data_IF_839954539484
#
_entry.id   IF_839954539484
#
_cell.length_a   1.000
_cell.length_b   1.000
_cell.length_c   1.000
_cell.angle_alpha   90.00
_cell.angle_beta   90.00
_cell.angle_gamma   90.00
#
_symmetry.space_group_name_H-M   'P 1'
#
loop_
_entity.id
_entity.type
_entity.pdbx_description
1 polymer ?
#
# COMPACT_ATOMS: atom_id res chain seq x y z
N UNK A 1 -60.14 -21.79 -9.69
CA UNK A 1 -60.30 -20.59 -10.58
C UNK A 1 -58.75 -20.41 -10.50
N UNK A 2 -58.25 -20.45 -11.94
CA UNK A 2 -56.70 -19.82 -12.75
C UNK A 2 -57.03 -18.62 -13.21
N UNK A 3 -56.31 -17.63 -12.75
CA UNK A 3 -56.24 -16.71 -13.33
C UNK A 3 -54.50 -16.81 -13.92
N UNK A 4 -54.38 -16.79 -15.56
CA UNK A 4 -53.31 -16.53 -16.33
C UNK A 4 -53.07 -15.33 -16.13
N UNK A 5 -51.19 -15.11 -16.39
CA UNK A 5 -51.00 -13.59 -16.80
C UNK A 5 -50.49 -13.65 -18.03
N UNK A 6 -50.84 -12.67 -19.04
CA UNK A 6 -50.29 -12.81 -20.48
C UNK A 6 -48.75 -12.43 -20.60
N UNK A 7 -47.95 -13.43 -21.32
CA UNK A 7 -46.66 -12.65 -22.18
C UNK A 7 -46.45 -11.58 -22.60
N UNK A 8 -45.34 -10.85 -22.11
CA UNK A 8 -45.20 -9.28 -23.09
C UNK A 8 -44.57 -9.99 -24.02
N UNK A 9 -44.12 -10.04 -25.07
CA UNK A 9 -43.58 -10.47 -26.33
C UNK A 9 -42.85 -8.91 -26.39
N UNK A 10 -41.18 -9.10 -26.44
CA UNK A 10 -40.17 -7.94 -26.75
C UNK A 10 -40.08 -8.07 -28.09
N UNK A 11 -40.56 -6.89 -28.82
CA UNK A 11 -40.06 -6.67 -30.19
C UNK A 11 -38.31 -5.67 -30.54
N UNK A 12 -37.95 -6.39 -30.93
CA UNK A 12 -36.33 -6.24 -30.90
C UNK A 12 -36.85 -4.75 -32.16
N UNK A 13 -36.16 -3.22 -31.86
CA UNK A 13 -36.10 -2.37 -33.00
C UNK A 13 -34.51 -2.46 -33.31
N UNK A 14 -34.40 -2.40 -34.44
CA UNK A 14 -33.08 -3.22 -35.30
C UNK A 14 -32.71 -1.11 -35.55
N UNK A 15 -32.28 -0.35 -35.41
CA UNK A 15 -31.53 1.07 -35.92
C UNK A 15 -30.44 0.76 -36.49
N UNK A 16 -30.58 0.95 -37.79
CA UNK A 16 -29.44 0.59 -39.12
C UNK A 16 -29.15 1.90 -38.70
N UNK A 17 -28.12 2.68 -37.95
CA UNK A 17 -27.26 3.96 -38.32
C UNK A 17 -26.03 3.49 -39.53
N UNK A 18 -26.37 4.08 -40.33
CA UNK A 18 -24.91 3.84 -41.60
C UNK A 18 -24.31 5.13 -41.04
N UNK A 19 -23.11 4.96 -40.42
CA UNK A 19 -22.49 6.47 -40.42
C UNK A 19 -20.91 5.97 -41.42
N UNK A 20 -21.31 7.37 -42.46
CA UNK A 20 -19.89 7.27 -43.03
C UNK A 20 -18.69 8.04 -42.53
N UNK A 21 -17.82 7.15 -42.21
CA UNK A 21 -16.27 7.78 -41.42
C UNK A 21 -15.82 7.83 -42.46
N UNK A 22 -15.88 9.09 -42.87
CA UNK A 22 -14.38 10.03 -43.63
C UNK A 22 -13.42 9.52 -43.22
N UNK A 23 -12.09 8.50 -43.73
CA UNK A 23 -10.64 8.74 -42.65
C UNK A 23 -10.36 9.60 -43.39
N UNK A 24 -9.73 10.32 -42.28
CA UNK A 24 -8.78 11.44 -43.18
C UNK A 24 -7.67 10.61 -41.97
N UNK A 25 -6.40 10.23 -42.47
CA UNK A 25 -5.30 9.93 -42.38
C UNK A 25 -4.59 10.34 -41.27
N UNK A 26 -4.75 9.58 -39.96
CA UNK A 26 -3.33 10.56 -39.04
C UNK A 26 -2.48 9.50 -38.83
N UNK A 27 -1.46 8.93 -39.17
CA UNK A 27 -0.22 8.04 -38.70
C UNK A 27 -0.40 8.26 -36.78
N UNK A 28 -1.01 7.46 -36.61
CA UNK A 28 -1.62 6.80 -35.38
C UNK A 28 -0.15 6.12 -35.21
N UNK A 29 0.75 6.76 -34.07
CA UNK A 29 1.73 6.15 -33.35
C UNK A 29 1.37 4.65 -32.45
N UNK A 30 1.76 3.80 -33.23
CA UNK A 30 1.70 2.36 -32.50
C UNK A 30 2.72 2.51 -31.07
N UNK A 31 2.27 3.25 -30.03
CA UNK A 31 3.23 3.35 -28.73
C UNK A 31 2.82 2.29 -28.21
N UNK A 32 1.91 1.65 -28.00
CA UNK A 32 1.54 0.54 -26.81
C UNK A 32 2.06 -0.61 -27.67
N UNK A 33 1.99 -1.34 -28.73
CA UNK A 33 2.76 -2.41 -29.20
C UNK A 33 4.23 -2.45 -29.21
N UNK A 34 4.70 -1.49 -29.18
CA UNK A 34 6.27 -1.49 -28.98
C UNK A 34 7.07 -1.68 -27.32
N UNK A 35 6.42 -1.14 -26.69
CA UNK A 35 6.11 -1.24 -25.11
C UNK A 35 6.05 -2.21 -24.81
N UNK A 36 4.98 -3.14 -25.10
CA UNK A 36 4.85 -3.99 -24.41
C UNK A 36 5.56 -5.39 -25.10
N UNK A 37 6.37 -5.07 -26.57
CA UNK A 37 7.29 -6.19 -27.44
C UNK A 37 8.77 -6.03 -26.23
N UNK A 38 9.22 -4.49 -25.97
CA UNK A 38 10.37 -4.50 -25.22
C UNK A 38 10.46 -5.36 -23.60
N UNK A 39 9.46 -4.70 -23.31
CA UNK A 39 9.06 -5.55 -21.36
C UNK A 39 8.84 -6.92 -21.98
N UNK A 40 8.20 -7.62 -22.95
CA UNK A 40 8.01 -8.84 -22.89
C UNK A 40 9.66 -9.63 -23.22
N UNK A 41 10.45 -9.24 -24.16
CA UNK A 41 11.61 -9.32 -24.41
C UNK A 41 12.92 -8.95 -23.18
N UNK A 42 12.68 -7.71 -22.54
CA UNK A 42 13.45 -7.61 -21.37
C UNK A 42 13.13 -8.85 -20.13
N UNK A 43 11.63 -8.81 -19.87
CA UNK A 43 11.23 -10.23 -19.09
C UNK A 43 12.08 -11.65 -19.03
N UNK A 44 12.08 -11.63 -20.89
CA UNK A 44 12.13 -13.45 -21.17
C UNK A 44 13.83 -13.45 -21.01
N UNK A 45 15.16 -12.32 -21.19
CA UNK A 45 16.33 -12.28 -20.68
C UNK A 45 16.84 -11.92 -19.89
N UNK A 46 15.54 -11.70 -18.65
CA UNK A 46 15.82 -11.79 -17.45
C UNK A 46 15.89 -13.35 -16.70
N UNK A 47 14.74 -13.68 -16.97
CA UNK A 47 14.37 -15.41 -16.89
C UNK A 47 15.41 -16.47 -17.58
N UNK A 48 15.87 -15.74 -18.71
CA UNK A 48 17.15 -16.63 -18.89
C UNK A 48 18.69 -16.46 -18.08
N UNK A 49 18.48 -15.43 -17.60
CA UNK A 49 19.76 -15.07 -16.97
C UNK A 49 19.55 -15.44 -15.42
N UNK A 50 18.11 -15.71 -14.61
CA UNK A 50 17.65 -16.41 -13.56
C UNK A 50 17.87 -17.79 -13.27
N UNK A 51 17.66 -18.11 -14.68
CA UNK A 51 18.01 -19.92 -14.90
C UNK A 51 19.77 -20.13 -15.03
N UNK A 52 19.92 -19.33 -15.73
CA UNK A 52 21.57 -19.75 -15.35
C UNK A 52 22.35 -19.96 -14.34
N UNK A 53 21.93 -19.10 -13.34
CA UNK A 53 22.58 -19.15 -11.93
C UNK A 53 22.29 -20.56 -11.28
N UNK A 54 23.51 -21.03 -11.18
CA UNK A 54 23.24 -22.66 -10.80
C UNK A 54 24.33 -22.59 -9.83
N UNK A 55 25.55 -21.35 -9.20
CA UNK A 55 26.44 -21.24 -8.03
C UNK A 55 25.97 -19.86 -7.76
N UNK A 56 26.78 -19.58 -6.28
CA UNK A 56 26.38 -18.29 -5.75
C UNK A 56 27.62 -17.47 -6.80
N UNK A 57 28.41 -17.88 -7.35
CA UNK A 57 29.51 -16.84 -8.47
C UNK A 57 28.61 -16.85 -9.55
N UNK A 58 27.53 -17.48 -9.74
CA UNK A 58 26.51 -16.83 -11.26
C UNK A 58 25.83 -15.69 -10.68
N UNK A 59 25.98 -15.59 -9.55
CA UNK A 59 24.39 -14.20 -9.49
C UNK A 59 25.66 -13.19 -10.14
N UNK A 60 26.39 -12.34 -9.33
CA UNK A 60 26.90 -11.25 -9.63
C UNK A 60 27.17 -11.51 -11.55
N UNK A 61 27.67 -12.32 -12.07
CA UNK A 61 28.35 -12.09 -13.67
C UNK A 61 26.90 -12.35 -14.08
N UNK A 62 25.68 -12.80 -13.89
CA UNK A 62 24.64 -12.86 -14.15
C UNK A 62 23.78 -11.67 -14.11
N UNK A 63 24.33 -10.83 -13.45
CA UNK A 63 23.84 -9.25 -13.75
C UNK A 63 22.87 -8.80 -12.06
N UNK A 64 22.85 -10.40 -11.10
CA UNK A 64 22.67 -9.89 -10.16
C UNK A 64 22.88 -9.33 -9.13
N UNK A 65 22.62 -7.92 -7.99
CA UNK A 65 23.66 -7.10 -7.28
C UNK A 65 23.10 -7.81 -5.49
N UNK A 66 23.77 -8.70 -5.39
CA UNK A 66 23.45 -9.82 -3.80
C UNK A 66 23.43 -7.86 -2.88
N UNK A 67 22.25 -8.40 -2.21
CA UNK A 67 21.98 -7.02 -1.02
C UNK A 67 23.00 -7.27 0.51
N UNK A 68 24.04 -6.52 0.03
CA UNK A 68 25.11 -6.72 1.26
C UNK A 68 24.58 -6.93 2.52
N UNK A 69 25.08 -7.65 3.59
CA UNK A 69 25.19 -7.88 4.73
C UNK A 69 23.41 -8.14 4.97
N UNK A 70 22.94 -8.57 3.63
CA UNK A 70 21.38 -9.47 3.85
C UNK A 70 21.39 -10.86 3.52
N UNK A 71 22.69 -11.72 3.73
CA UNK A 71 22.52 -13.07 3.36
C UNK A 71 22.38 -13.97 4.78
N UNK A 72 21.85 -14.66 4.63
CA UNK A 72 21.11 -15.47 6.44
C UNK A 72 21.28 -16.98 6.13
N UNK A 73 21.41 -17.87 7.39
CA UNK A 73 21.45 -19.17 7.25
C UNK A 73 19.96 -19.36 7.61
N UNK A 74 19.63 -20.66 6.86
CA UNK A 74 17.95 -20.71 7.07
C UNK A 74 17.80 -22.60 6.88
N UNK A 75 17.13 -23.35 7.53
CA UNK A 75 17.34 -24.40 7.07
C UNK A 75 15.72 -24.91 6.07
N UNK A 76 16.06 -25.52 4.93
CA UNK A 76 15.42 -26.22 4.01
C UNK A 76 15.01 -27.19 3.68
N UNK A 77 13.55 -27.80 3.61
CA UNK A 77 13.17 -29.14 3.74
C UNK A 77 13.58 -29.55 2.56
N UNK A 78 13.99 -30.75 2.91
CA UNK A 78 15.23 -31.47 1.70
C UNK A 78 16.70 -31.05 1.24
N UNK A 79 17.14 -30.20 2.05
CA UNK A 79 18.14 -29.83 1.40
C UNK A 79 18.80 -29.47 2.86
N UNK A 80 18.66 -28.97 4.04
CA UNK A 80 19.03 -28.70 5.33
C UNK A 80 19.29 -27.41 5.26
N UNK A 81 20.82 -27.08 6.17
CA UNK A 81 20.98 -25.57 5.97
C UNK A 81 21.56 -25.13 4.72
N UNK A 82 20.89 -24.22 4.30
CA UNK A 82 21.25 -22.81 2.91
C UNK A 82 21.18 -21.65 3.69
N UNK A 83 22.01 -21.07 2.56
CA UNK A 83 21.94 -19.54 3.12
C UNK A 83 20.92 -18.73 1.98
N UNK A 84 19.86 -18.18 2.52
CA UNK A 84 19.31 -16.95 2.18
C UNK A 84 19.77 -15.74 1.43
N UNK A 85 19.91 -15.68 0.10
CA UNK A 85 20.63 -14.60 -0.58
C UNK A 85 19.67 -14.08 -1.34
N UNK A 86 19.26 -12.57 -0.76
CA UNK A 86 18.23 -11.40 -2.00
C UNK A 86 19.32 -10.77 -3.20
N UNK A 87 18.91 -10.83 -4.17
CA UNK A 87 20.03 -10.20 -5.58
C UNK A 87 18.72 -9.50 -5.99
N UNK A 88 19.26 -7.76 -6.34
CA UNK A 88 18.34 -7.55 -6.90
C UNK A 88 19.06 -7.20 -8.92
N UNK A 89 17.92 -7.46 -9.76
CA UNK A 89 18.35 -7.14 -11.28
C UNK A 89 17.77 -5.49 -11.56
N UNK A 90 19.16 -4.55 -11.50
CA UNK A 90 18.08 -3.28 -11.94
C UNK A 90 17.92 -2.96 -13.20
N UNK A 91 18.56 -3.89 -14.09
CA UNK A 91 17.80 -3.89 -15.30
C UNK A 91 16.20 -4.20 -15.75
N UNK A 92 15.93 -5.12 -14.74
CA UNK A 92 14.28 -5.51 -14.82
C UNK A 92 13.89 -4.55 -13.91
N UNK A 93 13.88 -4.12 -12.49
CA UNK A 93 13.61 -3.66 -11.48
C UNK A 93 12.91 -4.89 -10.75
N UNK A 94 13.74 -6.12 -10.45
CA UNK A 94 13.42 -7.09 -10.21
C UNK A 94 14.22 -7.96 -8.81
N UNK A 95 13.51 -8.10 -7.91
CA UNK A 95 14.19 -8.94 -6.64
C UNK A 95 13.70 -10.70 -7.18
N UNK A 96 15.38 -11.13 -6.89
CA UNK A 96 15.17 -12.64 -7.02
C UNK A 96 15.69 -13.25 -5.66
N UNK A 97 15.41 -14.61 -5.01
CA UNK A 97 15.89 -14.78 -4.16
C UNK A 97 16.89 -16.38 -4.27
N UNK A 98 17.90 -16.16 -3.85
CA UNK A 98 18.85 -17.59 -3.80
C UNK A 98 18.89 -18.18 -2.83
N UNK A 99 18.90 -19.76 -2.66
CA UNK A 99 19.33 -20.45 -1.86
C UNK A 99 20.37 -21.34 -1.83
N UNK A 100 21.48 -21.47 -1.15
CA UNK A 100 22.64 -21.78 -1.81
C UNK A 100 23.21 -22.46 -0.61
N UNK A 101 23.57 -23.83 -0.35
CA UNK A 101 24.27 -24.86 -0.51
C UNK A 101 25.58 -24.40 0.16
N UNK A 102 25.87 -25.13 1.10
CA UNK A 102 27.34 -24.81 1.70
C UNK A 102 28.62 -24.71 0.43
N UNK A 103 28.23 -25.91 -0.23
CA UNK A 103 29.07 -25.92 -1.44
C UNK A 103 29.43 -25.00 -2.52
N UNK A 104 28.32 -24.01 -2.26
CA UNK A 104 28.16 -22.82 -3.12
C UNK A 104 27.25 -23.10 -4.49
N UNK A 105 26.90 -24.30 -4.13
CA UNK A 105 25.80 -24.59 -5.80
C UNK A 105 24.23 -23.82 -5.35
N UNK A 106 23.33 -23.62 -6.08
CA UNK A 106 21.97 -23.20 -5.69
C UNK A 106 21.03 -24.56 -5.56
N UNK A 107 20.15 -24.35 -4.46
CA UNK A 107 19.69 -25.43 -4.27
C UNK A 107 18.30 -25.35 -4.70
N UNK A 108 17.61 -23.45 -4.89
CA UNK A 108 16.46 -23.28 -4.90
C UNK A 108 16.80 -21.85 -5.39
N UNK A 109 15.56 -21.06 -6.18
CA UNK A 109 15.68 -19.72 -6.83
C UNK A 109 14.23 -19.57 -6.93
N UNK A 110 14.02 -17.69 -6.75
CA UNK A 110 12.43 -17.53 -6.66
C UNK A 110 12.17 -15.72 -7.24
N UNK A 111 11.82 -15.79 -8.05
CA UNK A 111 11.51 -14.48 -8.29
C UNK A 111 9.87 -14.25 -8.19
N UNK A 112 8.79 -15.26 -7.49
CA UNK A 112 7.60 -15.09 -7.32
C UNK A 112 6.85 -14.44 -6.33
N UNK A 113 7.81 -13.16 -6.35
CA UNK A 113 7.21 -11.99 -5.14
C UNK A 113 6.29 -11.27 -5.33
N UNK A 114 5.58 -10.53 -4.62
CA UNK A 114 4.87 -9.66 -4.46
C UNK A 114 4.70 -8.24 -4.63
N UNK A 115 6.51 -8.09 -4.48
CA UNK A 115 7.53 -7.12 -4.80
C UNK A 115 7.77 -6.85 -6.53
N UNK A 116 7.62 -7.84 -6.94
CA UNK A 116 7.85 -8.14 -8.46
C UNK A 116 6.20 -7.79 -9.11
N UNK A 117 5.57 -7.43 -8.53
CA UNK A 117 4.50 -7.75 -9.59
C UNK A 117 3.65 -6.22 -9.99
N UNK A 118 3.35 -5.92 -10.84
CA UNK A 118 3.00 -5.03 -11.52
C UNK A 118 1.81 -4.14 -10.83
N UNK A 119 1.58 -2.83 -10.17
CA UNK A 119 0.77 -1.48 -9.87
C UNK A 119 0.20 -1.28 -10.95
N UNK A 120 -0.71 -1.06 -11.45
CA UNK A 120 -1.36 -0.94 -12.22
C UNK A 120 -0.50 -0.37 -13.82
N UNK A 121 -0.76 -1.38 -14.20
CA UNK A 121 0.80 -2.03 -15.73
C UNK A 121 1.40 -1.62 -15.57
N UNK A 122 2.27 -0.42 -14.41
CA UNK A 122 3.76 -0.50 -13.93
C UNK A 122 4.10 -1.49 -13.09
N UNK A 123 5.72 -1.63 -12.84
CA UNK A 123 6.60 -2.70 -12.20
C UNK A 123 6.89 -1.88 -10.78
N UNK A 124 6.77 -2.32 -9.97
CA UNK A 124 7.37 -2.01 -8.46
C UNK A 124 9.08 -1.72 -8.62
N UNK A 125 9.72 -0.63 -8.17
CA UNK A 125 10.89 -0.90 -8.48
C UNK A 125 11.55 -1.01 -6.40
N UNK A 126 12.12 -2.10 -6.84
CA UNK A 126 13.13 -2.37 -5.43
C UNK A 126 13.82 -1.74 -4.99
N UNK A 127 14.03 -0.99 -3.66
CA UNK A 127 14.93 -0.06 -3.61
C UNK A 127 16.12 -0.80 -2.78
N UNK A 128 17.37 -0.99 -3.34
CA UNK A 128 18.21 -2.12 -3.58
C UNK A 128 18.49 -2.87 -2.07
N UNK A 129 17.61 -3.10 -1.23
CA UNK A 129 17.55 -3.53 0.07
C UNK A 129 15.92 -4.44 0.25
N UNK A 130 16.61 -5.27 0.96
CA UNK A 130 15.27 -6.12 1.69
C UNK A 130 14.87 -5.16 3.20
N UNK A 131 13.83 -4.40 3.18
CA UNK A 131 13.67 -3.95 4.45
C UNK A 131 13.95 -4.29 5.68
N UNK A 132 12.76 -5.99 6.26
CA UNK A 132 13.10 -6.97 6.76
C UNK A 132 12.77 -8.40 5.99
N UNK A 133 13.24 -8.84 7.16
CA UNK A 133 13.19 -10.62 6.78
C UNK A 133 13.24 -11.29 7.97
N UNK A 134 12.38 -12.42 8.36
CA UNK A 134 12.02 -13.41 9.43
C UNK A 134 12.15 -14.50 8.76
N UNK A 135 12.40 -15.40 9.25
CA UNK A 135 12.20 -16.68 9.43
C UNK A 135 11.26 -17.82 10.40
N UNK A 136 9.98 -18.12 9.80
CA UNK A 136 9.39 -18.44 11.32
C UNK A 136 8.60 -19.41 10.65
N UNK A 137 8.09 -20.47 11.48
CA UNK A 137 6.74 -21.28 11.02
C UNK A 137 5.39 -20.58 11.07
N UNK A 138 5.01 -20.14 9.66
CA UNK A 138 3.78 -19.49 9.71
C UNK A 138 2.02 -20.23 9.61
N UNK A 139 2.11 -21.36 9.12
CA UNK A 139 1.52 -22.35 8.63
C UNK A 139 0.88 -23.57 9.86
N UNK A 140 1.85 -23.99 10.75
CA UNK A 140 1.89 -24.24 11.63
C UNK A 140 2.69 -26.02 11.57
N UNK A 141 3.22 -25.99 10.15
CA UNK A 141 3.75 -27.31 9.67
C UNK A 141 5.49 -27.70 10.05
N UNK A 142 5.86 -27.29 11.20
CA UNK A 142 6.96 -27.02 11.90
C UNK A 142 8.23 -26.72 11.01
N UNK A 143 8.32 -26.07 9.87
CA UNK A 143 9.36 -25.53 8.65
C UNK A 143 8.95 -23.99 8.82
N UNK A 144 10.48 -23.22 8.76
CA UNK A 144 10.39 -22.21 8.54
C UNK A 144 10.18 -21.26 7.85
N UNK A 145 9.12 -20.72 7.44
CA UNK A 145 8.72 -19.95 6.14
C UNK A 145 9.41 -18.49 6.08
N UNK A 146 9.39 -17.85 4.90
CA UNK A 146 9.70 -16.86 4.83
C UNK A 146 8.89 -15.87 5.11
N UNK A 147 9.36 -14.74 5.75
CA UNK A 147 8.01 -13.33 6.25
C UNK A 147 8.98 -11.59 5.57
N UNK A 148 8.56 -11.54 4.58
CA UNK A 148 9.77 -10.56 4.07
C UNK A 148 9.01 -9.25 3.79
N UNK A 149 9.70 -8.23 3.86
CA UNK A 149 9.33 -6.96 3.34
C UNK A 149 10.70 -6.05 2.60
N UNK A 150 9.92 -5.75 1.56
CA UNK A 150 10.90 -5.27 0.49
C UNK A 150 10.54 -3.52 0.06
N UNK A 151 11.38 -2.11 0.50
CA UNK A 151 11.18 -1.06 0.26
C UNK A 151 10.96 -1.04 -1.28
N UNK A 152 9.96 -0.12 -1.58
CA UNK A 152 9.87 -0.10 -3.29
C UNK A 152 9.54 1.75 -3.30
N UNK A 153 9.75 1.76 -4.52
CA UNK A 153 9.55 3.05 -5.08
C UNK A 153 8.68 2.87 -6.08
N UNK A 154 7.70 3.73 -6.74
CA UNK A 154 6.83 3.99 -7.58
C UNK A 154 7.85 4.57 -9.48
N UNK A 155 7.93 3.70 -10.71
CA UNK A 155 8.55 4.13 -11.67
C UNK A 155 8.38 6.11 -12.06
N UNK A 156 6.69 6.08 -11.66
CA UNK A 156 6.46 7.52 -12.17
C UNK A 156 6.41 8.47 -11.35
N UNK A 157 7.05 8.40 -9.99
CA UNK A 157 6.90 9.75 -9.45
C UNK A 157 8.43 10.27 -8.94
N UNK A 158 9.68 9.87 -9.96
CA UNK A 158 10.35 10.70 -10.58
C UNK A 158 11.45 10.50 -8.86
N UNK A 159 12.33 11.38 -8.97
CA UNK A 159 13.60 11.53 -8.62
C UNK A 159 13.21 11.54 -6.66
N UNK A 160 11.62 12.24 -6.35
CA UNK A 160 11.44 12.33 -5.17
C UNK A 160 10.29 11.30 -4.30
N UNK A 161 10.18 10.52 -5.21
CA UNK A 161 9.46 9.14 -4.89
C UNK A 161 9.61 8.44 -3.51
N UNK A 162 8.52 8.96 -2.52
CA UNK A 162 9.07 7.84 -1.19
C UNK A 162 8.82 6.48 -1.75
N UNK A 163 9.72 5.82 -1.02
CA UNK A 163 9.45 4.29 -0.54
C UNK A 163 8.03 3.49 -0.26
N UNK A 164 7.47 2.93 -0.31
CA UNK A 164 6.79 2.28 0.06
C UNK A 164 7.01 0.88 0.86
N UNK A 165 6.50 -0.02 1.90
CA UNK A 165 6.43 -1.39 2.02
C UNK A 165 5.30 -2.12 0.79
N UNK A 166 6.12 -3.48 0.28
CA UNK A 166 5.44 -4.77 0.06
C UNK A 166 6.20 -5.94 0.51
N UNK A 167 5.14 -6.12 1.68
CA UNK A 167 5.06 -7.70 1.75
C UNK A 167 4.97 -8.98 1.35
N UNK A 168 5.90 -9.93 1.53
CA UNK A 168 5.72 -10.98 0.76
C UNK A 168 5.75 -12.79 2.26
N UNK A 169 4.92 -13.59 1.81
CA UNK A 169 5.25 -14.34 2.56
C UNK A 169 5.28 -15.73 1.70
N UNK A 170 6.40 -16.27 1.66
CA UNK A 170 6.83 -17.42 1.23
C UNK A 170 6.14 -18.42 1.91
N UNK A 171 5.17 -19.80 1.77
CA UNK A 171 5.75 -21.33 2.80
C UNK A 171 6.66 -22.22 1.69
N UNK A 172 7.10 -22.48 3.14
CA UNK A 172 8.18 -24.15 2.51
C UNK A 172 7.80 -24.58 2.53
N UNK A 173 7.49 -25.75 0.96
CA UNK A 173 6.95 -27.06 0.51
C UNK A 173 7.89 -28.03 0.23
N UNK A 174 7.60 -29.11 0.22
CA UNK A 174 8.59 -29.57 -0.43
C UNK A 174 9.51 -29.75 -1.52
N UNK A 175 9.36 -29.45 -2.48
CA UNK A 175 9.71 -28.66 -3.54
C UNK A 175 10.21 -26.91 -3.80
N UNK A 176 10.24 -26.51 -2.89
CA UNK A 176 10.79 -24.93 -2.12
C UNK A 176 10.01 -24.57 -1.90
N UNK A 177 9.30 -22.97 -2.39
CA UNK A 177 8.57 -22.13 -1.86
C UNK A 177 7.28 -21.60 -2.11
N UNK A 178 6.39 -21.59 -1.89
CA UNK A 178 5.26 -21.08 -2.22
C UNK A 178 4.37 -20.17 -1.54
N UNK A 179 4.28 -18.91 -2.20
CA UNK A 179 2.98 -17.74 -2.34
C UNK A 179 2.26 -17.85 -2.75
N UNK A 180 0.73 -17.88 -1.83
CA UNK A 180 -0.46 -17.36 -1.64
C UNK A 180 -0.85 -16.26 -2.16
N UNK A 181 -1.00 -15.69 -3.42
CA UNK A 181 -0.96 -14.81 -4.01
C UNK A 181 -2.55 -14.03 -3.88
N UNK A 182 -3.30 -14.50 -3.12
CA UNK A 182 -4.88 -13.86 -2.29
C UNK A 182 -4.33 -12.93 -1.17
N UNK A 183 -3.48 -14.22 -0.24
CA UNK A 183 -3.32 -13.61 1.38
C UNK A 183 -2.22 -12.34 1.10
N UNK A 184 -1.75 -12.50 -0.25
CA UNK A 184 0.02 -11.40 -0.40
C UNK A 184 -0.90 -9.93 -1.18
N UNK A 185 -2.01 -10.36 -2.10
CA UNK A 185 -2.94 -9.33 -2.34
C UNK A 185 -3.61 -8.73 -1.15
N UNK A 186 -3.83 -9.30 -0.29
CA UNK A 186 -5.15 -8.69 1.13
C UNK A 186 -3.61 -8.14 2.30
N UNK A 187 -3.10 -8.84 2.09
CA UNK A 187 -2.08 -8.23 3.01
C UNK A 187 -1.64 -6.69 2.64
N UNK A 188 -1.11 -6.66 1.66
CA UNK A 188 -0.39 -5.66 0.77
C UNK A 188 -1.73 -4.45 0.75
N UNK A 189 -3.14 -4.81 0.32
CA UNK A 189 -4.14 -3.99 0.33
C UNK A 189 -4.40 -3.24 1.30
N UNK A 190 -4.99 -4.07 2.77
CA UNK A 190 -4.85 -3.48 3.88
C UNK A 190 -3.77 -3.20 5.18
N UNK A 191 -2.81 -2.99 4.22
CA UNK A 191 -1.82 -1.91 5.58
C UNK A 191 -0.97 -3.04 6.16
N UNK A 192 -1.22 -4.14 6.23
CA UNK A 192 -0.37 -5.40 6.97
C UNK A 192 1.10 -5.67 6.90
N UNK A 193 1.46 -5.29 5.54
CA UNK A 193 2.76 -5.31 5.17
C UNK A 193 3.83 -3.71 6.32
N UNK A 194 3.12 -3.47 7.06
CA UNK A 194 4.16 -2.40 7.71
C UNK A 194 5.27 -2.96 8.56
N UNK A 195 5.04 -3.79 9.29
CA UNK A 195 6.01 -4.86 9.91
C UNK A 195 5.52 -6.55 9.64
N UNK A 196 7.07 -6.93 10.19
CA UNK A 196 7.05 -8.42 10.04
C UNK A 196 6.18 -8.74 11.54
N UNK A 197 5.97 -7.85 12.17
CA UNK A 197 4.84 -8.31 13.62
C UNK A 197 3.41 -8.29 12.62
N UNK A 198 3.08 -6.93 12.10
CA UNK A 198 1.60 -7.17 11.43
C UNK A 198 1.44 -8.08 10.28
N UNK A 199 2.46 -8.50 9.75
CA UNK A 199 2.39 -9.47 8.78
C UNK A 199 1.91 -11.23 9.57
N UNK A 200 3.03 -11.13 10.73
CA UNK A 200 2.47 -12.45 11.30
C UNK A 200 1.18 -12.06 12.35
N UNK A 201 1.07 -11.20 12.83
CA UNK A 201 -0.33 -11.24 13.11
C UNK A 201 -1.67 -11.44 12.28
N UNK A 202 -1.14 -10.78 11.63
CA UNK A 202 -2.56 -11.28 10.41
C UNK A 202 -2.39 -12.82 9.78
N UNK A 203 -1.68 -13.76 9.85
CA UNK A 203 -1.19 -14.68 9.25
C UNK A 203 -1.86 -15.77 10.42
N UNK A 204 -1.12 -15.53 11.36
CA UNK A 204 -0.82 -16.56 12.59
C UNK A 204 -2.20 -16.49 13.83
N UNK A 205 -2.14 -15.01 13.99
CA UNK A 205 -3.35 -14.39 14.84
C UNK A 205 -4.67 -14.53 14.61
N UNK A 206 -4.86 -14.06 13.40
CA UNK A 206 -5.92 -13.97 12.97
C UNK A 206 -6.37 -12.12 13.05
N UNK A 207 -5.78 -11.64 13.23
CA UNK A 207 -5.77 -10.45 13.06
C UNK A 207 -5.66 -9.78 11.95
N UNK A 208 -6.77 -8.65 11.55
CA UNK A 208 -6.81 -8.01 10.63
C UNK A 208 -7.44 -6.71 10.61
N UNK A 209 -5.98 -6.05 9.78
CA UNK A 209 -7.00 -4.23 9.57
C UNK A 209 -8.45 -4.25 8.39
N UNK A 210 -8.48 -5.64 7.70
CA UNK A 210 -9.41 -5.09 6.74
C UNK A 210 -10.80 -3.81 7.12
N UNK A 211 -11.26 -4.84 8.31
CA UNK A 211 -12.81 -4.01 8.83
C UNK A 211 -12.35 -2.73 8.76
N UNK A 212 -11.59 -2.31 9.03
CA UNK A 212 -11.12 -0.74 9.01
C UNK A 212 -11.43 -0.05 7.69
N UNK A 213 -11.36 -0.18 6.63
CA UNK A 213 -11.37 -0.03 5.28
C UNK A 213 -12.32 -0.95 4.56
N UNK A 214 -13.18 -1.59 5.05
CA UNK A 214 -14.52 -2.20 4.19
C UNK A 214 -15.81 -2.21 5.18
N UNK A 215 -15.32 -1.66 6.81
CA UNK A 215 -17.29 -1.28 7.89
C UNK A 215 -18.16 -0.59 6.87
N UNK A 216 -19.32 -0.47 7.01
CA UNK A 216 -20.24 0.35 6.68
C UNK A 216 -20.96 0.92 7.25
N UNK A 217 -20.59 0.75 8.60
CA UNK A 217 -21.62 1.34 10.02
C UNK A 217 -20.45 1.50 10.90
N UNK A 218 -20.51 2.61 11.89
CA UNK A 218 -19.90 2.65 13.15
C UNK A 218 -19.96 1.59 14.08
N UNK A 219 -20.91 0.83 14.22
CA UNK A 219 -21.28 -0.09 15.26
C UNK A 219 -20.69 -1.16 14.51
N UNK A 220 -20.27 -1.52 13.51
CA UNK A 220 -18.96 -2.87 12.90
C UNK A 220 -17.91 -2.42 13.39
N UNK A 221 -17.41 -0.92 13.16
CA UNK A 221 -15.81 -0.86 13.46
C UNK A 221 -15.98 -1.03 15.28
N UNK A 222 -16.98 -0.73 15.85
CA UNK A 222 -16.22 -0.73 17.17
C UNK A 222 -16.89 -2.00 17.62
N UNK A 223 -17.59 -2.97 17.44
CA UNK A 223 -17.60 -4.84 17.23
C UNK A 223 -16.30 -5.39 17.21
N UNK A 224 -15.57 -4.65 16.26
CA UNK A 224 -14.43 -5.08 15.95
C UNK A 224 -12.91 -4.77 16.97
N UNK A 225 -13.34 -3.94 17.64
CA UNK A 225 -12.59 -3.56 18.67
C UNK A 225 -12.19 -2.07 18.32
N UNK A 226 -12.81 -1.28 17.44
CA UNK A 226 -12.13 0.41 17.18
C UNK A 226 -12.51 1.04 18.29
N UNK A 227 -11.49 2.04 18.82
CA UNK A 227 -12.00 2.79 19.86
C UNK A 227 -11.77 4.05 19.18
N UNK A 228 -12.75 5.20 19.49
CA UNK A 228 -13.39 6.41 19.27
C UNK A 228 -12.60 7.16 19.77
N UNK A 229 -11.94 8.36 19.81
CA UNK A 229 -10.77 9.39 20.16
C UNK A 229 -12.23 10.38 20.51
N UNK A 230 -13.10 10.11 21.68
CA UNK A 230 -14.13 10.80 21.73
C UNK A 230 -13.66 12.36 21.67
N UNK A 231 -12.90 12.93 22.41
CA UNK A 231 -12.69 14.16 22.67
C UNK A 231 -12.27 15.12 21.51
N UNK A 232 -11.80 14.29 20.32
CA UNK A 232 -11.47 14.60 19.19
C UNK A 232 -12.86 14.63 18.45
N UNK A 233 -14.05 14.28 19.06
CA UNK A 233 -15.22 13.67 17.65
C UNK A 233 -16.14 14.52 17.68
N UNK A 234 -16.59 15.38 16.70
CA UNK A 234 -17.51 16.26 16.89
C UNK A 234 -18.71 16.30 15.42
N UNK A 235 -19.60 16.40 15.44
CA UNK A 235 -20.80 16.75 14.28
C UNK A 235 -20.14 18.23 14.02
N UNK A 236 -20.34 18.21 12.39
CA UNK A 236 -20.19 19.12 11.35
C UNK A 236 -20.87 18.92 10.41
N UNK A 237 -21.28 20.51 9.79
CA UNK A 237 -22.10 20.26 8.44
C UNK A 237 -21.40 20.25 7.44
N UNK A 238 -21.16 19.92 6.40
CA UNK A 238 -20.41 20.02 5.49
C UNK A 238 -20.95 20.48 4.33
N UNK A 239 -20.41 21.24 3.39
CA UNK A 239 -21.43 21.54 2.44
C UNK A 239 -21.60 20.61 1.21
N UNK A 240 -21.18 19.74 0.79
CA UNK A 240 -21.60 18.68 -0.27
C UNK A 240 -22.56 16.97 0.56
N UNK A 241 -21.93 17.34 1.99
CA UNK A 241 -22.23 16.18 2.39
C UNK A 241 -23.59 16.20 3.75
N UNK A 242 -24.09 17.45 4.01
CA UNK A 242 -24.62 17.60 4.90
C UNK A 242 -24.37 17.33 6.32
N UNK A 243 -24.82 16.91 7.19
CA UNK A 243 -24.18 16.64 8.71
C UNK A 243 -23.60 15.71 8.98
N UNK A 244 -21.95 15.56 9.65
CA UNK A 244 -21.75 14.50 9.73
C UNK A 244 -21.20 14.34 10.72
N UNK A 245 -20.69 12.98 11.43
CA UNK A 245 -20.21 13.30 12.50
C UNK A 245 -18.48 12.83 12.01
N UNK A 246 -17.25 13.72 12.74
CA UNK A 246 -15.72 13.56 12.06
C UNK A 246 -15.96 12.59 13.48
N UNK A 247 -15.67 11.39 13.52
CA UNK A 247 -15.14 10.62 14.27
C UNK A 247 -13.90 9.93 14.29
N UNK A 248 -12.73 10.46 14.78
CA UNK A 248 -11.42 9.54 14.84
C UNK A 248 -11.07 8.05 15.63
N UNK A 249 -10.55 7.38 15.42
CA UNK A 249 -10.72 5.78 15.91
C UNK A 249 -9.20 5.22 15.99
N UNK A 250 -9.10 4.36 16.90
CA UNK A 250 -7.43 3.83 17.04
C UNK A 250 -8.18 2.27 17.05
N UNK A 251 -7.00 1.12 16.21
CA UNK A 251 -7.33 0.31 16.30
C UNK A 251 -5.95 -0.63 16.80
N UNK A 252 -5.90 -1.39 17.70
CA UNK A 252 -4.77 -1.62 18.67
C UNK A 252 -4.36 -3.07 17.83
N UNK A 253 -3.38 -3.50 16.66
CA UNK A 253 -2.96 -4.82 16.67
C UNK A 253 -1.19 -4.99 17.11
N UNK A 254 -1.41 -5.96 18.22
CA UNK A 254 -0.02 -5.89 18.89
C UNK A 254 0.21 -5.27 19.69
N UNK A 255 1.65 -4.62 19.32
CA UNK A 255 2.00 -3.37 20.36
C UNK A 255 1.53 -1.89 19.18
N UNK A 256 0.62 -2.12 18.27
CA UNK A 256 0.68 -0.80 17.11
C UNK A 256 -0.56 -0.30 17.29
N UNK A 257 -0.76 1.21 17.48
CA UNK A 257 -2.05 1.63 17.22
C UNK A 257 -2.53 2.27 16.08
N UNK A 258 -3.08 1.51 15.28
CA UNK A 258 -3.78 2.05 13.76
C UNK A 258 -4.24 3.30 13.87
N UNK A 259 -4.32 4.44 13.31
CA UNK A 259 -5.04 5.23 13.59
C UNK A 259 -6.09 5.47 12.10
N UNK A 260 -7.18 5.73 12.06
CA UNK A 260 -8.10 6.03 11.40
C UNK A 260 -9.17 7.34 11.21
N UNK A 261 -9.45 7.91 10.37
CA UNK A 261 -10.88 9.22 10.33
C UNK A 261 -11.75 8.69 10.28
N UNK A 262 -13.18 8.78 10.04
CA UNK A 262 -14.62 8.40 9.81
C UNK A 262 -15.41 9.53 9.69
N UNK A 263 -15.97 9.82 8.35
CA UNK A 263 -17.09 10.57 8.58
C UNK A 263 -18.39 9.87 8.11
N UNK A 264 -19.56 9.83 9.69
CA UNK A 264 -20.23 8.66 9.76
C UNK A 264 -21.97 10.32 10.08
N UNK A 265 -22.88 9.44 9.51
CA UNK A 265 -24.01 9.90 9.24
C UNK A 265 -24.85 9.62 9.88
N UNK A 266 -26.14 10.56 10.45
CA UNK A 266 -26.67 10.62 11.52
C UNK A 266 -27.65 9.06 12.13
N UNK A 267 -27.31 8.43 11.01
CA UNK A 267 -27.98 7.23 11.21
C UNK A 267 -26.76 5.85 11.49
N UNK A 268 -25.47 6.31 11.19
CA UNK A 268 -24.15 5.58 12.25
C UNK A 268 -23.80 4.94 10.57
N UNK A 269 -24.29 5.29 9.35
CA UNK A 269 -23.24 4.82 8.29
C UNK A 269 -22.36 5.91 8.02
N UNK A 270 -21.23 4.91 7.63
CA UNK A 270 -19.98 5.45 7.16
C UNK A 270 -19.92 6.27 5.94
N UNK A 271 -19.24 7.48 5.50
CA UNK A 271 -19.58 8.09 4.45
C UNK A 271 -18.54 8.22 4.03
N UNK A 272 -17.68 8.21 4.65
CA UNK A 272 -15.96 8.16 4.04
C UNK A 272 -15.03 7.66 5.17
N UNK A 273 -14.07 7.39 4.80
CA UNK A 273 -12.61 6.88 5.60
C UNK A 273 -11.85 7.66 5.03
N UNK A 274 -10.68 7.77 6.13
CA UNK A 274 -9.49 8.61 6.03
C UNK A 274 -7.99 7.33 6.51
N UNK A 275 -7.14 7.43 6.34
CA UNK A 275 -5.97 6.94 6.29
C UNK A 275 -4.45 7.96 6.50
N UNK A 276 -4.75 8.70 7.58
CA UNK A 276 -3.73 9.65 7.30
C UNK A 276 -2.08 9.42 7.71
N UNK A 277 -2.28 8.28 8.39
CA UNK A 277 -0.86 7.49 8.86
C UNK A 277 0.08 7.25 7.96
N UNK A 278 0.16 6.69 6.59
CA UNK A 278 0.61 6.86 5.01
C UNK A 278 1.30 5.67 5.63
N UNK A 279 2.84 5.59 5.88
CA UNK A 279 3.69 4.39 5.85
C UNK A 279 3.81 4.74 7.34
N UNK A 280 3.09 5.45 8.29
CA UNK A 280 3.82 4.76 9.84
C UNK A 280 3.14 3.42 9.98
N UNK A 281 3.78 3.37 11.10
CA UNK A 281 3.42 2.05 12.12
C UNK A 281 2.62 2.21 12.75
N UNK A 282 3.01 3.02 13.41
CA UNK A 282 2.10 3.52 15.07
C UNK A 282 1.50 4.92 15.41
N UNK A 283 0.20 5.67 15.88
CA UNK A 283 0.13 6.46 15.67
C UNK A 283 0.80 6.91 17.66
N UNK A 284 1.45 7.55 17.43
CA UNK A 284 2.27 8.08 19.04
C UNK A 284 1.15 9.33 19.60
N UNK A 285 1.04 10.36 18.75
CA UNK A 285 -0.02 11.10 19.76
C UNK A 285 -1.40 12.20 18.01
N UNK A 286 -2.52 11.98 19.28
CA UNK A 286 -3.19 13.05 17.83
C UNK A 286 -3.24 14.57 18.46
N UNK A 287 -2.64 15.25 17.32
CA UNK A 287 -2.49 16.39 18.43
C UNK A 287 -3.73 17.48 17.99
N UNK A 288 -4.48 17.02 16.82
CA UNK A 288 -6.18 17.43 16.51
C UNK A 288 -6.09 17.61 15.59
N UNK A 289 -7.73 17.87 15.31
CA UNK A 289 -7.88 17.44 13.47
C UNK A 289 -9.25 18.99 13.73
N UNK A 290 -9.52 19.63 12.57
CA UNK A 290 -10.10 20.51 12.09
C UNK A 290 -10.35 20.76 11.29
N UNK A 291 -12.12 21.09 10.96
CA UNK A 291 -12.92 21.63 9.66
C UNK A 291 -12.86 22.96 9.43
N UNK A 292 -12.40 23.37 8.52
CA UNK A 292 -12.42 24.83 8.19
C UNK A 292 -12.27 24.99 6.71
N UNK A 293 -12.22 25.92 5.93
CA UNK A 293 -12.16 26.09 4.46
C UNK A 293 -11.01 26.42 4.59
N UNK A 294 -9.94 25.89 3.71
CA UNK A 294 -8.25 26.28 3.59
C UNK A 294 -7.95 26.56 2.10
N UNK A 295 -8.43 26.18 1.07
CA UNK A 295 -8.07 26.77 0.03
C UNK A 295 -9.11 27.74 -0.55
N UNK A 296 -10.07 28.59 0.04
CA UNK A 296 -11.02 29.46 -0.28
C UNK A 296 -11.95 29.04 -1.16
N UNK A 297 -12.62 27.52 -1.61
CA UNK A 297 -13.43 26.89 -2.19
C UNK A 297 -14.96 27.15 -1.57
N UNK A 298 -14.95 27.93 0.00
CA UNK A 298 -16.37 27.67 0.52
C UNK A 298 -16.70 26.77 1.13
N UNK A 299 -15.56 25.51 1.14
CA UNK A 299 -16.14 23.95 1.57
C UNK A 299 -15.35 23.90 2.55
N UNK A 300 -16.28 22.71 3.72
CA UNK A 300 -15.00 22.59 4.76
C UNK A 300 -13.79 21.41 4.17
N UNK A 301 -13.02 22.06 4.85
CA UNK A 301 -11.77 21.14 4.26
C UNK A 301 -11.29 20.24 5.96
N UNK A 302 -10.58 19.11 5.68
CA UNK A 302 -10.24 18.24 7.00
C UNK A 302 -8.78 18.72 7.15
N UNK A 303 -8.26 18.95 8.45
CA UNK A 303 -6.94 18.92 8.78
C UNK A 303 -6.48 17.98 10.00
N UNK A 304 -5.90 17.31 9.82
CA UNK A 304 -5.21 16.40 11.15
C UNK A 304 -3.69 16.64 11.30
N UNK A 305 -3.51 16.82 12.48
CA UNK A 305 -1.93 16.89 12.82
C UNK A 305 -1.84 15.72 14.00
N UNK A 306 -0.38 15.04 13.75
CA UNK A 306 -0.26 14.00 14.83
C UNK A 306 1.25 13.62 14.77
N UNK A 307 1.59 12.87 15.54
CA UNK A 307 2.98 12.39 16.17
C UNK A 307 2.93 10.94 15.47
N UNK A 308 3.38 10.47 15.10
CA UNK A 308 3.68 9.04 14.63
C UNK A 308 4.94 8.58 14.89
N UNK A 309 5.10 7.25 14.92
CA UNK A 309 6.34 6.38 15.10
C UNK A 309 6.94 5.38 14.39
N UNK A 310 7.94 4.94 14.04
CA UNK A 310 8.24 3.83 12.91
C UNK A 310 9.13 3.42 13.56
N UNK A 311 9.96 2.05 12.93
CA UNK A 311 11.12 1.55 13.41
C UNK A 311 12.21 2.20 12.52
N UNK A 312 13.46 2.86 13.23
CA UNK A 312 14.54 3.47 12.46
C UNK A 312 15.40 2.56 12.13
N UNK A 313 16.68 2.88 10.84
CA UNK A 313 17.46 1.94 10.10
C UNK A 313 17.89 0.80 11.48
N UNK A 314 18.51 1.73 12.45
CA UNK A 314 19.31 1.15 13.25
C UNK A 314 18.23 0.25 14.77
N UNK A 315 17.11 0.20 14.42
CA UNK A 315 15.97 -0.70 15.35
C UNK A 315 15.71 0.19 16.27
N UNK A 316 16.09 2.08 16.37
CA UNK A 316 15.06 2.94 17.52
C UNK A 316 14.26 2.83 17.09
N UNK A 317 12.87 3.64 17.73
CA UNK A 317 12.11 3.94 17.68
C UNK A 317 12.03 5.37 17.09
N UNK A 318 11.60 5.59 16.02
CA UNK A 318 11.58 7.38 15.76
C UNK A 318 9.80 7.90 15.92
N UNK A 319 9.94 9.15 16.08
CA UNK A 319 8.86 9.30 16.83
C UNK A 319 8.93 11.55 15.48
N UNK A 320 7.92 11.21 14.86
CA UNK A 320 8.06 12.54 14.05
C UNK A 320 6.49 13.03 13.86
N UNK A 321 6.16 13.77 13.97
CA UNK A 321 4.93 14.90 13.25
C UNK A 321 4.32 15.02 11.67
N UNK A 322 3.11 14.46 11.18
CA UNK A 322 3.72 15.04 10.11
C UNK A 322 1.42 15.50 10.32
N UNK A 323 0.75 15.90 8.90
CA UNK A 323 -0.33 16.14 8.87
C UNK A 323 -0.99 15.62 7.69
N UNK A 324 -2.05 15.40 7.40
CA UNK A 324 -2.77 15.45 6.61
C UNK A 324 -3.89 16.70 5.78
N UNK A 325 -3.99 17.28 4.82
CA UNK A 325 -5.16 17.38 4.58
C UNK A 325 -5.93 17.52 3.26
N UNK A 326 -7.33 17.33 3.86
CA UNK A 326 -8.30 16.51 2.51
C UNK A 326 -9.17 17.80 2.37
N UNK A 327 -9.02 18.15 1.01
CA UNK A 327 -9.92 19.09 0.63
C UNK A 327 -11.53 18.24 0.29
N UNK A 328 -12.57 18.95 0.59
CA UNK A 328 -13.60 18.96 0.12
C UNK A 328 -13.96 19.10 -1.53
N UNK A 329 -14.40 18.05 -2.14
CA UNK A 329 -15.02 18.24 -3.37
C UNK A 329 -16.67 17.56 -3.54
N UNK A 330 -17.23 18.08 -5.09
CA UNK A 330 -18.14 17.60 -5.28
C UNK A 330 -18.43 15.65 -5.23
N UNK A 331 -17.18 15.43 -5.23
CA UNK A 331 -17.02 13.39 -5.48
C UNK A 331 -16.23 13.37 -4.18
N UNK A 332 -16.49 13.68 -3.09
CA UNK A 332 -15.64 13.18 -1.93
C UNK A 332 -14.46 14.41 -1.31
N UNK A 333 -13.37 13.66 -0.77
CA UNK A 333 -12.27 14.37 0.10
C UNK A 333 -11.05 13.59 -0.71
N UNK A 334 -10.13 15.02 -1.03
CA UNK A 334 -8.80 14.78 -1.76
C UNK A 334 -7.69 15.04 -1.24
N UNK A 335 -6.48 14.33 -0.89
CA UNK A 335 -5.55 14.74 -0.11
C UNK A 335 -4.34 15.52 -0.99
N UNK A 336 -3.91 16.56 -0.85
CA UNK A 336 -3.32 16.82 -1.43
C UNK A 336 -1.68 16.87 -1.41
N UNK A 337 -0.91 15.76 -1.46
CA UNK A 337 0.33 15.70 -1.22
C UNK A 337 1.41 16.33 -1.49
N UNK A 338 0.88 17.52 -2.76
CA UNK A 338 2.25 18.46 -2.65
C UNK A 338 2.16 19.23 -2.00
N UNK A 339 1.06 19.73 -1.30
CA UNK A 339 1.02 20.74 -0.09
C UNK A 339 2.51 20.64 0.88
N UNK A 340 2.20 18.93 1.12
CA UNK A 340 3.29 18.40 2.42
C UNK A 340 4.77 19.01 1.79
N UNK A 341 5.22 19.37 0.54
CA UNK A 341 6.33 19.54 0.10
C UNK A 341 6.50 21.34 0.40
N UNK A 342 5.48 21.93 0.56
CA UNK A 342 5.64 23.29 0.21
C UNK A 342 6.08 23.61 1.85
N UNK A 343 4.74 23.12 2.67
CA UNK A 343 4.72 23.29 4.17
C UNK A 343 5.41 22.52 4.73
N UNK A 344 6.61 22.41 4.90
CA UNK A 344 7.39 21.71 5.96
C UNK A 344 6.90 21.76 7.37
N UNK A 345 6.47 20.77 8.80
CA UNK A 345 5.87 20.88 10.00
C UNK A 345 7.25 21.32 10.41
N UNK A 346 7.50 22.75 11.64
CA UNK A 346 7.82 22.84 12.29
C UNK A 346 7.65 22.33 13.45
N UNK A 347 9.27 22.25 14.17
CA UNK A 347 8.82 21.62 15.73
C UNK A 347 8.52 22.31 16.60
N UNK A 348 7.08 21.74 17.00
CA UNK A 348 6.44 22.20 17.75
C UNK A 348 5.54 22.89 17.48
N UNK A 349 5.13 22.60 16.25
CA UNK A 349 3.96 23.89 15.44
C UNK A 349 2.62 23.26 15.57
N UNK A 350 1.65 23.97 16.25
CA UNK A 350 0.15 24.02 16.63
C UNK A 350 -0.91 23.75 14.95
N UNK A 351 -1.84 23.21 15.11
CA UNK A 351 -2.99 23.08 14.41
C UNK A 351 -3.37 24.23 14.09
N UNK A 352 -3.19 25.11 14.56
CA UNK A 352 -3.82 26.86 14.38
C UNK A 352 -2.74 27.33 13.31
N UNK A 353 -1.28 26.91 13.39
CA UNK A 353 0.29 27.47 12.78
C UNK A 353 -0.29 26.75 10.97
N UNK A 354 -0.41 25.83 11.26
CA UNK A 354 -0.85 24.82 10.31
C UNK A 354 -1.94 25.35 9.06
N UNK A 355 -3.14 25.53 9.71
CA UNK A 355 -4.23 26.06 9.36
C UNK A 355 -3.93 27.43 8.53
N UNK A 356 -3.32 28.48 9.49
CA UNK A 356 -2.57 29.24 8.78
C UNK A 356 -2.11 29.37 7.66
N UNK A 357 -0.97 28.89 7.54
CA UNK A 357 0.26 28.48 6.81
C UNK A 357 -0.65 27.74 5.77
N UNK A 358 -1.75 26.76 5.85
CA UNK A 358 -1.73 26.31 4.78
C UNK A 358 -3.22 27.54 3.69
N UNK A 359 -3.53 27.85 4.34
CA UNK A 359 -4.40 28.96 3.82
C UNK A 359 -3.74 30.01 3.20
N UNK A 360 -2.37 30.55 4.13
CA UNK A 360 -1.33 31.40 2.90
C UNK A 360 -0.70 30.87 1.37
N UNK A 361 -0.60 29.45 1.80
CA UNK A 361 -0.13 28.76 0.55
C UNK A 361 -1.46 28.98 -0.50
N UNK A 362 -2.22 28.92 -0.38
CA UNK A 362 -4.05 28.93 -1.10
C UNK A 362 -3.73 30.76 -1.31
N UNK A 363 -3.02 31.63 -0.97
CA UNK A 363 -3.12 32.92 -1.27
C UNK A 363 -4.04 33.52 -0.45
N UNK A 364 -4.97 33.54 0.88
CA UNK A 364 -5.71 33.78 1.75
C UNK A 364 -5.15 34.87 2.40
N UNK A 365 -5.29 36.31 2.46
CA UNK A 365 -4.80 37.06 3.15
C UNK A 365 -5.76 37.08 4.95
N UNK A 366 -4.93 37.18 5.35
CA UNK A 366 -5.44 37.38 6.95
C UNK A 366 -5.61 39.10 6.84
N UNK A 367 -7.33 38.92 6.97
CA UNK A 367 -8.01 40.57 6.91
C UNK A 367 -7.46 41.06 8.24
N UNK A 368 -6.59 42.29 8.17
CA UNK A 368 -6.28 43.24 9.22
C UNK A 368 -7.12 43.25 10.92
#
# INVERSE_FOLDING_TARGET
MNQMYPALSFRAFLFLTITVSLCLGFPGASWGARDSQAVSRSYSEYRQRLDRVGRTGDIASEGFEVADGQVFPMTMRGEGEVSFIPAFDRESNRLALFFARADGSVAYKTDQLETNNRIRGQLRQPDSRVAAVSFQDMDGDGWADIVLITACVNESAGAQAKPYKVGDVLFQKNDGFYRDYRLSEKMNRFGMNKSIHFITSFIRDGYSTEFLYTATTNEELLSHGMTVIAEQSRSIRFEKFGRLSVTPGTYRMAEYTVFMLYLVNEQGYIVWSFQPMGEYEHLYALKGITCQDIDGDGLKDIVILADYSYEGSSGEPVVEGNYSIYYQRTGGFFEDTDIKQALKLEEGGTLEDLTARARAYWGWRSKP
#
